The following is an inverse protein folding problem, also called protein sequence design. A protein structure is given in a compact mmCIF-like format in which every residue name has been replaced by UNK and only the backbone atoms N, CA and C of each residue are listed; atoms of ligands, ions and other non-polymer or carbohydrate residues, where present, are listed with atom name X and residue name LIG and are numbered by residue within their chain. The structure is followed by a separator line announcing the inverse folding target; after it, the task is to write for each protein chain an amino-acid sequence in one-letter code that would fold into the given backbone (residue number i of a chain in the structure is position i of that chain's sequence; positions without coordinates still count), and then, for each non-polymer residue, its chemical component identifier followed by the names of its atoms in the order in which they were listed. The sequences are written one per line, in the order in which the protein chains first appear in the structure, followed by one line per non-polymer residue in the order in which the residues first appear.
data_IF_699498647118
#
_entry.id   IF_699498647118
#
_cell.length_a   1.000
_cell.length_b   1.000
_cell.length_c   1.000
_cell.angle_alpha   90.00
_cell.angle_beta   90.00
_cell.angle_gamma   90.00
#
_symmetry.space_group_name_H-M   'P 1'
#
loop_
_entity.id
_entity.type
_entity.pdbx_description
1 polymer ?
#
# COMPACT_ATOMS: atom_id res chain seq x y z
N UNK A 1 -55.02 -43.29 42.46
CA UNK A 1 -55.03 -43.34 40.99
C UNK A 1 -54.90 -42.53 40.49
N UNK A 2 -55.99 -41.00 41.18
CA UNK A 2 -55.79 -39.82 40.34
C UNK A 2 -54.61 -39.24 40.81
N UNK A 3 -53.95 -39.41 42.19
CA UNK A 3 -52.74 -38.54 42.79
C UNK A 3 -51.72 -38.77 42.45
N UNK A 4 -51.62 -39.88 41.75
CA UNK A 4 -49.99 -40.06 41.29
C UNK A 4 -49.55 -39.97 39.47
N UNK A 5 -50.77 -39.86 39.03
CA UNK A 5 -50.84 -38.65 37.56
C UNK A 5 -50.81 -37.49 37.79
N UNK A 6 -51.24 -36.91 38.67
CA UNK A 6 -51.04 -35.39 39.03
C UNK A 6 -49.53 -35.41 39.18
N UNK A 7 -49.21 -35.96 39.72
CA UNK A 7 -47.68 -36.03 40.33
C UNK A 7 -46.61 -36.06 39.08
N UNK A 8 -47.49 -37.25 38.52
CA UNK A 8 -46.44 -37.65 36.96
C UNK A 8 -46.35 -36.28 36.41
N UNK A 9 -47.71 -35.62 35.92
CA UNK A 9 -47.79 -34.63 34.99
C UNK A 9 -47.03 -32.91 35.26
N UNK A 10 -46.75 -33.05 36.55
CA UNK A 10 -46.07 -32.02 37.62
C UNK A 10 -44.69 -31.97 37.38
N UNK A 11 -44.25 -33.38 37.30
CA UNK A 11 -42.91 -33.66 36.79
C UNK A 11 -42.65 -33.43 35.77
N UNK A 12 -43.09 -33.59 34.43
CA UNK A 12 -43.13 -33.75 33.15
C UNK A 12 -43.13 -32.45 32.91
N UNK A 13 -44.14 -31.59 33.31
CA UNK A 13 -44.24 -29.84 33.33
C UNK A 13 -42.70 -29.14 33.69
N UNK A 14 -42.69 -29.64 34.89
CA UNK A 14 -41.06 -29.27 35.54
C UNK A 14 -39.85 -29.85 34.30
N UNK A 15 -39.65 -30.88 33.87
CA UNK A 15 -38.98 -31.44 33.08
C UNK A 15 -38.73 -30.49 32.08
N UNK A 16 -39.76 -30.28 30.98
CA UNK A 16 -40.01 -29.76 29.90
C UNK A 16 -39.57 -27.83 30.28
N UNK A 17 -39.99 -27.32 31.51
CA UNK A 17 -39.71 -25.98 31.55
C UNK A 17 -37.49 -25.86 32.07
N UNK A 18 -37.31 -27.00 32.20
CA UNK A 18 -35.61 -27.15 32.28
C UNK A 18 -35.33 -27.66 30.96
N UNK A 19 -35.87 -28.01 30.08
CA UNK A 19 -35.40 -28.17 28.91
C UNK A 19 -35.57 -27.01 27.81
N UNK A 20 -36.52 -26.13 27.95
CA UNK A 20 -36.96 -25.20 27.12
C UNK A 20 -36.20 -24.15 28.13
N UNK A 21 -35.14 -24.17 29.03
CA UNK A 21 -34.44 -23.10 29.72
C UNK A 21 -32.97 -23.51 28.79
N UNK A 22 -32.58 -25.27 28.62
CA UNK A 22 -31.70 -25.46 28.62
C UNK A 22 -31.42 -25.15 26.91
N UNK A 23 -32.38 -25.16 26.07
CA UNK A 23 -32.56 -25.24 24.51
C UNK A 23 -32.47 -23.46 24.33
N UNK A 24 -33.06 -22.87 24.95
CA UNK A 24 -32.83 -21.43 25.22
C UNK A 24 -31.21 -20.55 25.13
N UNK A 25 -30.90 -21.65 26.36
CA UNK A 25 -29.12 -20.84 26.08
C UNK A 25 -28.57 -21.38 25.48
N UNK A 26 -28.60 -22.76 24.79
CA UNK A 26 -27.72 -23.37 23.80
C UNK A 26 -27.90 -22.47 22.55
N UNK A 27 -28.94 -21.92 22.06
CA UNK A 27 -29.57 -21.09 21.36
C UNK A 27 -28.61 -20.19 21.08
N UNK A 28 -28.51 -19.42 22.55
CA UNK A 28 -28.44 -18.06 22.32
C UNK A 28 -26.39 -18.07 22.41
N UNK A 29 -25.95 -19.07 22.96
CA UNK A 29 -24.46 -19.19 22.80
C UNK A 29 -24.68 -19.64 21.60
N UNK A 30 -25.20 -20.39 20.75
CA UNK A 30 -24.37 -20.54 19.10
C UNK A 30 -25.01 -19.46 18.40
N UNK A 31 -25.71 -18.69 18.85
CA UNK A 31 -25.44 -17.12 17.72
C UNK A 31 -24.86 -16.08 18.65
N UNK A 32 -24.04 -16.36 19.72
CA UNK A 32 -23.11 -15.53 19.75
C UNK A 32 -21.99 -15.99 19.23
N UNK A 33 -21.54 -17.23 19.45
CA UNK A 33 -20.41 -18.15 18.95
C UNK A 33 -20.45 -17.66 16.81
N UNK A 34 -21.95 -17.87 16.22
CA UNK A 34 -22.16 -18.13 14.97
C UNK A 34 -21.55 -16.30 14.65
N UNK A 35 -22.09 -15.22 15.58
CA UNK A 35 -21.88 -14.15 15.00
C UNK A 35 -20.45 -13.61 15.22
N UNK A 36 -19.68 -13.93 15.71
CA UNK A 36 -18.09 -13.98 16.47
C UNK A 36 -17.28 -14.86 15.39
N UNK A 37 -17.52 -15.71 14.64
CA UNK A 37 -17.21 -16.68 13.62
C UNK A 37 -17.40 -15.92 12.50
N UNK A 38 -18.49 -15.03 12.11
CA UNK A 38 -18.93 -14.30 11.06
C UNK A 38 -18.13 -12.93 11.13
N UNK A 39 -17.75 -11.98 11.90
CA UNK A 39 -17.16 -11.41 12.11
C UNK A 39 -15.62 -11.89 11.97
N UNK A 40 -15.16 -12.55 12.24
CA UNK A 40 -13.56 -13.11 12.31
C UNK A 40 -13.37 -13.28 10.62
N UNK A 41 -14.31 -14.15 10.31
CA UNK A 41 -14.02 -14.80 8.52
C UNK A 41 -14.11 -13.45 7.43
N UNK A 42 -15.37 -12.38 7.85
CA UNK A 42 -14.94 -11.30 7.06
C UNK A 42 -14.02 -10.47 7.22
N UNK A 43 -13.07 -10.37 8.76
CA UNK A 43 -12.10 -9.50 8.71
C UNK A 43 -10.90 -10.03 7.87
N UNK A 44 -10.70 -11.60 7.74
CA UNK A 44 -9.98 -12.29 7.75
C UNK A 44 -10.16 -12.22 6.26
N UNK A 45 -11.07 -12.34 5.53
CA UNK A 45 -11.58 -12.08 3.98
C UNK A 45 -11.08 -11.25 3.44
N UNK A 46 -11.27 -9.59 4.65
CA UNK A 46 -10.73 -8.22 3.91
C UNK A 46 -9.34 -8.23 3.97
N UNK A 47 -9.02 -8.74 4.78
CA UNK A 47 -7.46 -8.72 5.15
C UNK A 47 -6.62 -9.58 3.64
N UNK A 48 -7.07 -10.70 3.36
CA UNK A 48 -6.52 -11.58 1.97
C UNK A 48 -6.78 -10.67 1.00
N UNK A 49 -8.16 -10.24 0.77
CA UNK A 49 -7.85 -9.32 -0.44
C UNK A 49 -7.08 -8.11 -0.69
N UNK A 50 -6.72 -7.59 0.66
CA UNK A 50 -5.88 -6.07 0.79
C UNK A 50 -4.41 -6.92 0.43
N UNK A 51 -4.33 -7.80 1.00
CA UNK A 51 -2.37 -8.84 0.83
C UNK A 51 -2.85 -9.11 -0.55
N UNK A 52 -3.62 -9.55 -1.35
CA UNK A 52 -3.61 -9.88 -2.69
C UNK A 52 -2.95 -8.71 -3.58
N UNK A 53 -4.09 -7.95 -3.22
CA UNK A 53 -4.23 -6.47 -4.37
C UNK A 53 -2.92 -5.89 -3.42
N UNK A 54 -2.20 -6.04 -2.89
CA UNK A 54 -0.56 -5.43 -2.46
C UNK A 54 0.44 -6.13 -3.01
N UNK A 55 0.01 -7.63 -3.05
CA UNK A 55 1.33 -8.44 -3.81
C UNK A 55 1.14 -7.90 -5.24
N UNK A 56 0.04 -8.34 -5.62
CA UNK A 56 -0.47 -7.93 -6.67
C UNK A 56 0.40 -6.72 -7.73
N UNK A 57 0.39 -5.87 -7.07
CA UNK A 57 0.97 -4.45 -6.68
C UNK A 57 2.95 -4.39 -7.32
N UNK A 58 2.98 -5.18 -5.99
CA UNK A 58 4.65 -5.44 -5.93
C UNK A 58 5.02 -6.18 -7.24
N UNK A 59 4.20 -7.44 -7.40
CA UNK A 59 4.24 -7.88 -8.65
C UNK A 59 4.90 -7.40 -9.89
N UNK A 60 3.54 -6.39 -10.07
CA UNK A 60 3.21 -5.56 -10.68
C UNK A 60 4.67 -4.47 -11.40
N UNK A 61 5.19 -3.66 -10.12
CA UNK A 61 6.45 -2.79 -9.52
C UNK A 61 7.19 -3.72 -10.30
N UNK A 62 7.69 -4.43 -9.51
CA UNK A 62 9.04 -5.46 -9.69
C UNK A 62 9.14 -6.02 -11.55
N UNK A 63 7.77 -6.44 -12.06
CA UNK A 63 7.80 -7.05 -13.50
C UNK A 63 8.38 -5.80 -14.33
N UNK A 64 7.42 -4.12 -13.80
CA UNK A 64 8.08 -3.15 -14.79
C UNK A 64 9.55 -2.81 -14.70
N UNK A 65 10.11 -3.02 -13.27
CA UNK A 65 11.91 -2.80 -13.07
C UNK A 65 12.64 -3.88 -13.74
N UNK A 66 12.32 -5.29 -13.98
CA UNK A 66 12.84 -6.05 -14.62
C UNK A 66 12.53 -6.10 -15.94
N UNK A 67 11.58 -5.37 -16.67
CA UNK A 67 11.41 -5.05 -17.70
C UNK A 67 12.21 -4.09 -18.34
N UNK A 68 12.18 -2.87 -17.05
CA UNK A 68 13.47 -2.08 -17.49
C UNK A 68 15.10 -2.15 -17.21
N UNK A 69 15.10 -3.01 -16.84
CA UNK A 69 16.35 -3.77 -16.02
C UNK A 69 16.51 -4.87 -17.37
N UNK A 70 15.87 -5.67 -18.00
CA UNK A 70 16.08 -7.08 -19.14
C UNK A 70 16.05 -5.71 -20.60
N UNK A 71 14.98 -4.76 -20.43
CA UNK A 71 15.44 -3.96 -21.60
C UNK A 71 16.56 -2.93 -22.11
N UNK A 72 17.17 -3.11 -20.52
CA UNK A 72 18.58 -2.62 -20.33
C UNK A 72 19.73 -4.03 -21.34
N UNK A 73 19.16 -5.07 -21.25
CA UNK A 73 20.10 -6.11 -21.30
C UNK A 73 19.53 -7.34 -22.36
N UNK A 74 20.04 -6.44 -23.81
CA UNK A 74 20.31 -7.27 -24.76
C UNK A 74 19.20 -7.54 -26.06
N UNK A 75 17.95 -6.83 -25.82
CA UNK A 75 17.54 -7.57 -27.49
C UNK A 75 16.38 -5.81 -27.58
N UNK A 76 16.19 -5.03 -26.88
CA UNK A 76 15.56 -3.54 -26.77
C UNK A 76 16.41 -2.44 -26.86
N UNK A 77 17.46 -2.74 -27.12
CA UNK A 77 17.84 -0.55 -27.52
C UNK A 77 16.56 -0.61 -28.20
N UNK A 78 16.14 0.92 -27.52
CA UNK A 78 14.78 1.68 -27.97
C UNK A 78 15.24 2.23 -28.80
N UNK A 79 16.30 2.40 -29.74
CA UNK A 79 16.86 3.11 -30.71
C UNK A 79 18.02 2.37 -31.69
N UNK A 80 17.16 1.07 -32.00
CA UNK A 80 17.78 0.16 -33.56
C UNK A 80 18.43 1.63 -34.50
N UNK A 81 17.99 2.62 -34.72
CA UNK A 81 18.20 3.60 -35.46
C UNK A 81 19.49 4.55 -34.63
N UNK A 82 19.47 4.68 -33.55
CA UNK A 82 20.33 5.51 -32.29
C UNK A 82 21.92 4.23 -32.97
N UNK A 83 21.33 3.07 -31.96
CA UNK A 83 22.77 1.92 -32.24
C UNK A 83 23.16 1.71 -34.12
N UNK A 84 22.17 1.85 -34.90
CA UNK A 84 22.97 1.75 -36.32
C UNK A 84 23.72 2.80 -37.01
N UNK A 85 23.05 4.13 -36.27
CA UNK A 85 24.00 5.53 -36.79
C UNK A 85 25.40 5.47 -35.88
N UNK A 86 25.11 5.16 -34.44
CA UNK A 86 26.78 4.67 -33.51
C UNK A 86 27.57 3.71 -34.14
N UNK A 87 27.10 2.78 -34.67
CA UNK A 87 27.35 1.88 -35.27
C UNK A 87 28.33 2.12 -36.86
N UNK A 88 27.57 2.67 -37.81
CA UNK A 88 27.91 3.59 -39.13
C UNK A 88 29.11 4.75 -38.47
N UNK A 89 28.74 5.74 -37.64
CA UNK A 89 29.60 6.41 -36.84
C UNK A 89 30.85 5.95 -36.45
N UNK A 90 30.73 4.97 -36.35
CA UNK A 90 32.58 3.98 -35.71
C UNK A 90 33.15 3.20 -37.05
N UNK A 91 32.23 3.05 -37.75
CA UNK A 91 32.52 2.30 -39.19
C UNK A 91 33.71 3.19 -39.97
N UNK A 92 33.38 4.51 -40.17
CA UNK A 92 33.83 5.81 -40.61
C UNK A 92 34.89 6.47 -39.88
N UNK A 93 35.39 5.84 -38.80
CA UNK A 93 36.78 6.46 -37.89
C UNK A 93 38.16 5.64 -38.61
N UNK A 94 38.91 6.12 -39.27
CA UNK A 94 40.26 5.71 -39.76
C UNK A 94 41.21 5.63 -38.60
N UNK A 95 41.25 5.89 -37.45
CA UNK A 95 42.17 5.60 -36.59
C UNK A 95 41.48 5.21 -35.02
N UNK A 96 42.48 4.17 -34.72
CA UNK A 96 42.19 3.74 -32.86
C UNK A 96 41.90 5.88 -32.07
N UNK A 97 43.10 6.03 -32.65
CA UNK A 97 43.17 7.46 -31.98
C UNK A 97 41.90 8.68 -31.79
N UNK A 98 40.99 8.34 -33.02
CA UNK A 98 40.19 9.13 -33.27
C UNK A 98 38.68 8.52 -32.06
N UNK A 99 38.89 6.96 -32.40
CA UNK A 99 37.91 6.45 -31.88
C UNK A 99 38.32 6.38 -30.20
N UNK A 100 39.53 6.70 -29.48
CA UNK A 100 40.00 7.14 -27.90
C UNK A 100 39.28 8.47 -27.62
N UNK A 101 39.61 9.72 -28.48
CA UNK A 101 39.28 11.12 -28.38
C UNK A 101 37.56 10.73 -28.35
N UNK A 102 36.68 10.67 -29.26
CA UNK A 102 35.36 10.24 -29.15
C UNK A 102 35.00 9.52 -27.37
N UNK A 103 35.79 8.66 -27.30
CA UNK A 103 34.85 8.17 -25.94
C UNK A 103 35.38 8.65 -24.76
N UNK A 104 36.66 9.41 -24.89
CA UNK A 104 36.96 10.01 -23.25
C UNK A 104 35.61 11.41 -23.24
N UNK A 105 35.19 11.87 -24.71
CA UNK A 105 34.50 12.70 -24.63
C UNK A 105 32.71 12.50 -24.54
N UNK A 106 32.55 11.06 -24.77
CA UNK A 106 31.42 10.45 -24.28
C UNK A 106 30.74 10.21 -23.15
N UNK A 107 32.32 9.79 -22.17
CA UNK A 107 32.25 9.27 -21.45
C UNK A 107 32.66 10.37 -20.14
N UNK A 108 33.09 12.00 -20.33
CA UNK A 108 32.72 12.99 -19.65
C UNK A 108 31.15 13.53 -19.81
N UNK A 109 30.89 13.32 -20.95
CA UNK A 109 29.56 14.16 -21.42
C UNK A 109 28.48 12.87 -20.54
N UNK A 110 28.73 12.04 -20.09
CA UNK A 110 27.71 10.81 -19.49
C UNK A 110 28.08 11.28 -17.74
N UNK A 111 29.17 11.77 -17.59
CA UNK A 111 29.73 11.86 -16.21
C UNK A 111 29.03 13.26 -15.42
N UNK A 112 28.71 14.40 -16.89
CA UNK A 112 27.92 15.46 -16.15
C UNK A 112 26.61 15.20 -16.37
N UNK A 113 26.37 14.11 -17.48
CA UNK A 113 24.88 14.32 -17.16
C UNK A 113 24.26 13.48 -16.37
N UNK A 114 25.00 12.45 -15.16
CA UNK A 114 24.64 12.12 -14.08
C UNK A 114 24.58 12.67 -13.31
N UNK A 115 25.58 13.64 -13.38
CA UNK A 115 26.24 14.74 -12.18
C UNK A 115 24.27 15.67 -12.40
N UNK A 116 24.20 16.57 -13.30
CA UNK A 116 22.60 17.14 -13.73
C UNK A 116 22.11 15.95 -13.22
N UNK A 117 21.72 15.00 -13.34
CA UNK A 117 20.73 13.96 -12.94
C UNK A 117 20.46 14.27 -11.31
N UNK A 118 21.78 13.91 -10.40
CA UNK A 118 21.68 13.58 -9.24
C UNK A 118 21.19 15.12 -8.58
N UNK A 119 22.27 16.14 -9.17
CA UNK A 119 21.22 17.54 -8.99
C UNK A 119 19.87 17.83 -9.04
N UNK A 120 18.97 17.64 -10.11
CA UNK A 120 17.99 17.95 -9.86
C UNK A 120 16.94 17.16 -8.90
N UNK A 121 17.44 15.70 -8.92
CA UNK A 121 16.88 14.75 -8.43
C UNK A 121 16.81 15.52 -6.42
N UNK A 122 18.12 15.90 -6.23
CA UNK A 122 18.51 16.40 -4.98
C UNK A 122 17.21 17.84 -4.90
N UNK A 123 17.26 18.12 -5.72
CA UNK A 123 16.66 19.73 -5.77
C UNK A 123 15.17 19.29 -5.49
N UNK A 124 14.35 17.99 -6.32
CA UNK A 124 12.97 17.68 -6.52
C UNK A 124 12.81 17.22 -5.09
N UNK A 125 13.42 16.79 -4.10
CA UNK A 125 13.67 16.06 -3.10
C UNK A 125 13.50 17.13 -1.88
N UNK A 126 14.29 17.95 -1.85
CA UNK A 126 14.07 19.41 -1.28
C UNK A 126 13.16 19.79 -1.03
N UNK A 127 12.76 20.40 -2.66
CA UNK A 127 11.10 20.85 -2.63
C UNK A 127 10.42 20.72 -2.21
N UNK A 128 10.08 18.70 -2.35
CA UNK A 128 9.19 18.30 -1.75
C UNK A 128 9.16 18.33 -0.27
N UNK A 129 10.58 18.32 0.19
CA UNK A 129 10.52 18.39 1.80
C UNK A 129 10.07 19.98 2.46
N UNK A 130 10.50 21.05 1.39
CA UNK A 130 10.12 22.29 1.95
C UNK A 130 8.84 22.32 1.78
N UNK A 131 7.93 21.97 0.79
CA UNK A 131 6.50 21.96 0.56
C UNK A 131 5.57 21.72 1.89
N UNK A 132 6.34 19.96 2.27
CA UNK A 132 5.86 18.92 3.17
C UNK A 132 5.57 19.57 4.25
N UNK A 133 6.88 20.50 4.82
CA UNK A 133 6.87 21.67 5.87
C UNK A 133 6.48 22.67 5.98
N UNK A 134 5.79 23.22 4.87
CA UNK A 134 5.20 24.86 4.36
C UNK A 134 4.04 23.99 4.67
N UNK A 135 3.32 23.32 4.51
CA UNK A 135 2.03 22.72 4.53
C UNK A 135 1.46 22.41 5.93
N UNK A 136 2.70 21.85 6.87
CA UNK A 136 2.87 21.58 8.33
C UNK A 136 2.52 22.78 9.10
N UNK A 137 3.26 23.30 8.42
CA UNK A 137 3.12 24.93 9.37
C UNK A 137 1.93 25.34 9.79
N UNK A 138 1.64 25.75 8.15
CA UNK A 138 -0.12 26.36 7.89
C UNK A 138 -0.62 25.35 8.64
N UNK A 139 -0.85 24.06 8.95
CA UNK A 139 -2.22 23.31 9.76
C UNK A 139 -1.70 24.03 10.74
N UNK A 140 -0.74 23.77 11.22
CA UNK A 140 -0.29 24.04 12.86
C UNK A 140 -1.11 25.77 13.07
N UNK A 141 -0.42 26.00 12.26
CA UNK A 141 -1.11 27.73 11.98
C UNK A 141 -2.75 28.33 12.14
N UNK A 142 -3.27 27.04 11.38
CA UNK A 142 -4.57 27.07 11.46
C UNK A 142 -5.12 26.58 12.80
N UNK A 143 -4.62 25.32 13.27
CA UNK A 143 -4.99 24.59 14.58
C UNK A 143 -5.12 25.67 15.63
N UNK A 144 -3.65 26.60 15.45
CA UNK A 144 -3.79 27.44 16.72
C UNK A 144 -4.76 28.41 16.58
N UNK A 145 -4.92 28.92 15.28
CA UNK A 145 -5.70 30.04 15.43
C UNK A 145 -7.29 29.53 15.41
N UNK A 146 -7.66 28.40 15.33
CA UNK A 146 -8.79 28.02 15.99
C UNK A 146 -9.10 28.06 17.21
N UNK A 147 -7.89 26.92 18.29
CA UNK A 147 -8.04 27.20 19.46
C UNK A 147 -8.18 28.50 20.33
N UNK A 148 -7.13 29.46 19.60
CA UNK A 148 -7.40 31.10 19.70
C UNK A 148 -8.93 31.31 19.99
N UNK A 149 -9.17 31.11 18.95
CA UNK A 149 -10.84 31.70 18.40
C UNK A 149 -12.10 30.91 19.30
N UNK A 150 -11.79 29.77 19.96
CA UNK A 150 -12.39 28.69 20.81
C UNK A 150 -12.48 29.30 22.39
N UNK A 151 -11.11 30.11 22.66
CA UNK A 151 -10.94 30.51 23.92
C UNK A 151 -11.07 31.59 23.80
N UNK A 152 -11.25 32.28 23.34
CA UNK A 152 -11.80 33.77 23.00
C UNK A 152 -13.05 33.96 23.31
N UNK A 153 -14.17 33.37 22.70
CA UNK A 153 -15.44 33.39 22.66
C UNK A 153 -15.59 32.18 24.15
N UNK A 154 -15.42 31.30 24.75
CA UNK A 154 -15.54 31.12 26.26
C UNK A 154 -15.37 32.08 27.36
N UNK A 155 -14.38 33.22 26.59
CA UNK A 155 -14.04 34.30 27.89
C UNK A 155 -15.20 35.52 27.12
N UNK A 156 -15.98 35.87 26.56
CA UNK A 156 -16.91 36.69 26.29
C UNK A 156 -18.26 36.31 26.74
N UNK A 157 -18.47 35.12 27.75
CA UNK A 157 -19.58 34.30 27.72
C UNK A 157 -19.63 34.13 29.82
#
# INVERSE_FOLDING_TARGET
MSQDLTTQWLTEIQSLKQQMVAIGRDRDAAWESAEKWRKLYNTEAEQRRTDTQLSQQAIASLKAELQKVQGLDTQALPDATAVTAIQQEIEQLQSVEELKTKLVTAIKERDRLLQALKTEQDNHAQTRDNLTTALGDAIDGWTRERVALEHDTQQAL
#
